data_IF_002523765685
#
_entry.id   IF_002523765685
#
_cell.length_a   1.000
_cell.length_b   1.000
_cell.length_c   1.000
_cell.angle_alpha   90.00
_cell.angle_beta   90.00
_cell.angle_gamma   90.00
#
_symmetry.space_group_name_H-M   'P 1'
#
loop_
_entity.id
_entity.type
_entity.pdbx_description
1 polymer ?
#
# COMPACT_ATOMS: atom_id res chain seq x y z
N UNK A 1 -15.21 8.86 3.77
CA UNK A 1 -13.83 9.36 3.54
C UNK A 1 -12.74 9.49 4.76
N UNK A 2 -12.21 9.61 4.48
CA UNK A 2 -10.55 9.58 4.83
C UNK A 2 -10.05 11.05 4.39
N UNK A 3 -9.93 12.49 5.14
CA UNK A 3 -9.27 13.93 4.97
C UNK A 3 -8.13 13.88 5.65
N UNK A 4 -6.91 14.27 4.82
CA UNK A 4 -5.64 14.28 5.66
C UNK A 4 -5.95 15.73 4.80
N UNK A 5 -5.08 16.57 6.46
CA UNK A 5 -4.71 18.01 5.69
C UNK A 5 -3.27 18.24 6.44
N UNK A 6 -2.61 18.72 5.61
CA UNK A 6 -1.16 18.93 5.61
C UNK A 6 -0.70 19.98 7.04
N UNK A 7 0.72 20.18 7.06
CA UNK A 7 0.65 21.11 8.13
C UNK A 7 -0.03 22.70 8.08
N UNK A 8 0.53 23.20 6.38
CA UNK A 8 0.20 23.84 5.88
C UNK A 8 -1.37 24.61 6.04
N UNK A 9 -1.91 23.58 5.21
CA UNK A 9 -3.68 23.65 5.58
C UNK A 9 -4.45 23.28 6.56
N UNK A 10 -3.66 22.55 7.80
CA UNK A 10 -3.82 23.21 9.01
C UNK A 10 -4.00 24.84 9.30
N UNK A 11 -2.57 25.05 9.32
CA UNK A 11 -2.48 26.69 9.98
C UNK A 11 -3.08 27.86 9.03
N UNK A 12 -3.30 27.58 7.50
CA UNK A 12 -3.59 28.59 6.75
C UNK A 12 -4.67 29.03 7.19
N UNK A 13 -4.54 30.13 7.36
CA UNK A 13 -5.77 31.61 7.80
C UNK A 13 -6.24 32.12 6.26
N UNK A 14 -5.89 32.40 5.26
CA UNK A 14 -6.63 32.85 4.02
C UNK A 14 -7.94 32.23 3.94
N UNK A 15 -9.04 32.64 2.96
CA UNK A 15 -10.49 32.35 3.39
C UNK A 15 -10.71 31.10 2.83
N UNK A 16 -10.28 30.66 2.02
CA UNK A 16 -10.43 29.23 1.20
C UNK A 16 -9.79 27.90 1.97
N UNK A 17 -8.85 28.21 3.05
CA UNK A 17 -8.32 26.92 3.30
C UNK A 17 -9.32 27.39 4.79
N UNK A 18 -9.97 28.32 5.30
CA UNK A 18 -11.08 28.23 6.99
C UNK A 18 -12.15 27.56 6.20
N UNK A 19 -12.83 27.80 4.96
CA UNK A 19 -13.91 27.67 4.63
C UNK A 19 -13.51 26.34 4.08
N UNK A 20 -12.51 25.48 3.60
CA UNK A 20 -12.34 24.00 3.20
C UNK A 20 -12.48 23.39 4.90
N UNK A 21 -11.71 23.69 6.31
CA UNK A 21 -12.02 22.96 7.12
C UNK A 21 -13.41 23.05 7.80
N UNK A 22 -14.30 24.03 7.28
CA UNK A 22 -15.56 24.04 8.10
C UNK A 22 -16.01 23.01 7.22
N UNK A 23 -16.66 23.09 6.06
CA UNK A 23 -16.79 21.72 5.11
C UNK A 23 -16.19 20.37 5.89
N UNK A 24 -14.99 20.29 5.28
CA UNK A 24 -14.68 18.88 5.87
C UNK A 24 -15.32 19.06 7.52
N UNK A 25 -15.25 19.70 8.43
CA UNK A 25 -15.78 19.06 9.62
C UNK A 25 -17.42 18.78 9.28
N UNK A 26 -18.01 19.43 8.49
CA UNK A 26 -19.72 18.91 8.15
C UNK A 26 -19.65 17.79 7.56
N UNK A 27 -18.45 17.04 7.06
CA UNK A 27 -18.57 15.84 6.22
C UNK A 27 -18.35 14.93 7.60
N UNK A 28 -17.39 15.07 8.29
CA UNK A 28 -17.45 14.11 9.73
C UNK A 28 -18.95 14.78 10.46
N UNK A 29 -19.77 15.38 10.45
CA UNK A 29 -20.88 15.50 11.30
C UNK A 29 -21.76 14.90 10.55
N UNK A 30 -21.41 15.25 9.27
CA UNK A 30 -23.10 14.19 8.19
C UNK A 30 -22.87 12.87 8.40
N UNK A 31 -21.71 12.30 7.74
CA UNK A 31 -21.46 11.51 6.88
C UNK A 31 -20.52 10.22 7.87
N UNK A 32 -19.97 10.68 8.75
CA UNK A 32 -18.68 9.80 9.66
C UNK A 32 -17.92 10.00 8.62
N UNK A 33 -17.15 10.95 8.18
CA UNK A 33 -16.11 10.92 7.35
C UNK A 33 -14.76 11.47 8.52
N UNK A 34 -13.76 11.15 7.93
CA UNK A 34 -12.57 11.26 9.48
C UNK A 34 -11.60 12.09 9.01
N UNK A 35 -11.01 12.59 9.95
CA UNK A 35 -10.20 14.06 9.57
C UNK A 35 -9.08 13.80 10.58
N UNK A 36 -8.14 13.48 9.67
CA UNK A 36 -6.69 13.30 10.01
C UNK A 36 -5.21 14.33 9.44
N UNK A 37 -4.14 14.02 9.60
CA UNK A 37 -2.49 14.41 8.99
C UNK A 37 -2.28 13.72 8.36
N UNK A 38 -1.50 14.73 6.79
CA UNK A 38 -0.68 13.99 6.52
C UNK A 38 0.59 14.91 6.68
N UNK A 39 1.62 14.43 7.04
CA UNK A 39 3.24 14.53 7.33
C UNK A 39 3.82 14.69 6.14
N UNK A 40 4.33 15.67 5.72
CA UNK A 40 5.68 15.77 4.84
C UNK A 40 5.07 15.54 3.43
N UNK A 41 4.02 15.33 3.08
CA UNK A 41 3.34 15.44 1.81
C UNK A 41 3.94 14.08 1.20
N UNK A 42 3.58 13.07 2.59
CA UNK A 42 3.93 11.19 1.89
C UNK A 42 5.56 10.95 2.22
N UNK A 43 6.53 11.96 2.52
CA UNK A 43 7.68 12.18 2.53
C UNK A 43 8.47 12.29 3.81
N UNK A 44 7.85 12.13 5.05
CA UNK A 44 8.06 13.00 6.04
C UNK A 44 9.62 12.37 6.50
N UNK A 45 9.96 11.31 7.10
CA UNK A 45 10.74 10.33 7.04
C UNK A 45 12.09 10.65 6.34
N UNK A 46 11.90 10.61 4.98
CA UNK A 46 13.17 11.13 3.87
C UNK A 46 13.82 12.80 4.61
N UNK A 47 12.94 13.94 5.26
CA UNK A 47 13.89 14.66 5.33
C UNK A 47 13.67 15.07 6.78
N UNK A 48 13.25 14.21 7.45
CA UNK A 48 13.45 14.65 9.15
C UNK A 48 13.93 13.49 10.06
N UNK A 49 14.03 13.75 11.19
CA UNK A 49 14.11 12.55 12.41
C UNK A 49 12.66 12.17 13.03
N UNK A 50 13.15 10.86 13.48
CA UNK A 50 11.47 10.05 14.09
C UNK A 50 11.01 11.02 15.20
N UNK A 51 11.89 11.91 15.59
CA UNK A 51 11.66 12.57 16.97
C UNK A 51 11.23 14.23 16.21
N UNK A 52 11.34 14.36 15.42
CA UNK A 52 10.48 15.23 14.98
C UNK A 52 9.25 15.20 14.47
N UNK A 53 9.25 14.16 13.06
CA UNK A 53 7.89 13.50 12.85
C UNK A 53 6.77 13.40 14.24
N UNK A 54 7.41 12.76 14.83
CA UNK A 54 6.31 12.03 16.41
C UNK A 54 6.15 13.87 16.68
N UNK A 55 7.24 14.64 16.74
CA UNK A 55 6.47 15.90 17.49
C UNK A 55 5.67 16.77 16.37
N UNK A 56 5.72 16.52 15.63
CA UNK A 56 4.76 17.31 14.08
C UNK A 56 3.50 16.74 13.94
N UNK A 57 3.57 15.41 14.08
CA UNK A 57 2.04 14.33 14.93
C UNK A 57 1.45 15.04 15.41
N UNK A 58 2.05 14.72 16.85
CA UNK A 58 1.08 15.57 17.91
C UNK A 58 0.54 16.62 17.88
N UNK A 59 1.44 17.93 17.59
CA UNK A 59 0.98 18.93 17.32
C UNK A 59 -0.44 19.39 16.30
N UNK A 60 -0.19 18.56 15.04
CA UNK A 60 -1.42 18.39 13.94
C UNK A 60 -2.13 17.76 14.95
N UNK A 61 -1.94 16.80 15.59
CA UNK A 61 -3.62 15.88 15.93
C UNK A 61 -3.93 16.95 16.78
N UNK A 62 -3.34 17.76 17.49
CA UNK A 62 -4.05 19.01 18.70
C UNK A 62 -4.73 20.04 17.85
N UNK A 63 -4.41 20.46 16.82
CA UNK A 63 -4.93 21.56 15.72
C UNK A 63 -6.39 20.71 14.95
N UNK A 64 -6.15 19.52 15.29
CA UNK A 64 -7.23 18.81 14.34
C UNK A 64 -8.05 18.43 15.44
N UNK A 65 -8.04 18.08 16.48
CA UNK A 65 -8.54 17.81 18.12
C UNK A 65 -9.55 19.33 18.55
N UNK A 66 -8.85 20.14 18.31
CA UNK A 66 -8.94 21.58 18.50
C UNK A 66 -10.39 22.37 17.90
N UNK A 67 -9.95 22.13 16.35
CA UNK A 67 -10.84 22.00 15.45
C UNK A 67 -12.24 22.02 14.92
N UNK A 68 -11.70 20.13 15.25
CA UNK A 68 -13.23 19.80 15.02
C UNK A 68 -14.08 19.83 16.37
N UNK A 69 -13.37 19.57 17.66
CA UNK A 69 -14.11 19.59 18.37
C UNK A 69 -14.99 18.33 19.26
N UNK A 70 -15.52 18.80 20.48
CA UNK A 70 -16.20 17.43 21.04
C UNK A 70 -15.20 16.26 21.61
N UNK A 71 -13.52 16.84 21.83
CA UNK A 71 -12.72 15.48 22.05
C UNK A 71 -12.12 14.49 21.04
N UNK A 72 -12.75 15.30 19.80
CA UNK A 72 -12.37 14.73 18.47
C UNK A 72 -10.88 13.47 18.67
N UNK A 73 -10.49 12.63 17.84
CA UNK A 73 -9.45 12.27 17.52
C UNK A 73 -9.55 11.14 16.49
N UNK A 74 -9.00 11.67 15.55
CA UNK A 74 -8.79 10.42 13.89
C UNK A 74 -8.44 8.80 14.83
N UNK A 75 -8.75 8.08 13.47
CA UNK A 75 -8.38 6.37 14.34
C UNK A 75 -7.12 6.11 13.59
N UNK A 76 -6.91 6.88 12.26
CA UNK A 76 -5.81 6.94 11.73
C UNK A 76 -4.55 8.24 11.12
N UNK A 77 -3.53 7.78 10.60
CA UNK A 77 -2.71 8.95 9.80
C UNK A 77 -2.49 8.43 8.43
N UNK A 78 -2.38 9.66 7.72
CA UNK A 78 -1.97 9.22 6.12
C UNK A 78 -0.85 9.87 5.57
N UNK A 79 -0.19 8.87 6.01
CA UNK A 79 1.76 9.48 6.26
C UNK A 79 2.39 8.64 4.88
N UNK A 80 2.26 8.45 4.21
CA UNK A 80 2.63 8.09 2.90
C UNK A 80 4.12 6.71 3.55
N UNK A 81 4.80 7.37 4.05
CA UNK A 81 5.92 6.64 4.41
C UNK A 81 6.15 6.86 5.97
N UNK A 82 6.00 5.99 6.96
CA UNK A 82 6.14 5.73 8.13
C UNK A 82 7.03 5.20 8.62
N UNK A 83 8.32 5.66 9.28
CA UNK A 83 9.26 4.78 9.86
C UNK A 83 8.72 3.75 11.53
N UNK A 84 9.29 3.23 11.26
CA UNK A 84 8.84 1.92 12.71
C UNK A 84 8.59 2.41 13.96
N UNK A 85 9.89 3.32 14.04
CA UNK A 85 9.41 4.10 15.47
C UNK A 85 8.15 5.23 15.37
N UNK A 86 8.13 5.90 14.64
CA UNK A 86 6.77 6.67 14.52
C UNK A 86 5.75 5.94 14.49
N UNK A 87 5.56 4.93 13.96
CA UNK A 87 4.15 3.43 13.84
C UNK A 87 4.29 3.76 15.20
N UNK A 88 5.52 3.41 15.98
CA UNK A 88 5.13 2.54 17.69
C UNK A 88 4.98 3.79 18.58
N UNK A 89 5.35 4.91 17.80
CA UNK A 89 4.88 6.25 19.05
C UNK A 89 2.80 6.87 18.68
N UNK A 90 2.62 6.40 17.21
CA UNK A 90 1.15 6.48 17.02
C UNK A 90 0.78 5.52 17.96
N UNK A 91 0.75 4.32 18.65
CA UNK A 91 0.07 3.37 19.07
C UNK A 91 0.45 3.62 20.61
N UNK A 92 1.72 4.09 20.89
CA UNK A 92 1.90 4.03 22.45
C UNK A 92 1.35 5.07 23.12
N UNK A 93 1.68 6.27 22.34
CA UNK A 93 1.49 7.98 22.70
C UNK A 93 0.54 8.28 22.15
N UNK A 94 0.00 8.37 21.04
CA UNK A 94 -1.43 8.63 20.43
C UNK A 94 -2.66 7.86 20.62
N UNK A 95 -2.04 6.71 21.01
CA UNK A 95 -3.60 5.86 20.84
C UNK A 95 -4.42 5.66 19.72
N UNK A 96 -3.13 5.32 18.82
CA UNK A 96 -3.70 5.52 17.13
C UNK A 96 -2.94 4.26 16.56
N UNK A 97 -4.07 3.16 16.32
CA UNK A 97 -3.40 1.82 15.93
C UNK A 97 -3.72 1.60 14.10
N UNK A 98 -3.92 2.89 13.61
CA UNK A 98 -3.72 2.00 12.55
C UNK A 98 -3.02 3.68 11.15
N UNK A 99 -2.35 2.82 10.25
CA UNK A 99 -1.07 4.12 9.67
C UNK A 99 -1.50 4.05 8.27
N UNK A 100 -1.49 4.95 7.35
CA UNK A 100 -1.33 4.38 5.49
C UNK A 100 0.28 5.00 5.86
N UNK A 101 1.29 3.50 6.05
CA UNK A 101 2.58 3.91 6.30
C UNK A 101 3.44 3.35 5.33
N UNK A 102 2.82 2.98 4.50
CA UNK A 102 3.59 2.36 3.22
C UNK A 102 2.83 3.07 1.76
N UNK A 103 4.16 2.77 0.91
CA UNK A 103 3.24 2.88 -0.38
C UNK A 103 4.18 2.17 -1.01
N UNK A 104 3.42 0.89 -1.55
CA UNK A 104 3.56 0.00 -1.86
C UNK A 104 4.04 -0.33 -3.43
N UNK A 105 5.43 -0.83 -3.46
CA UNK A 105 6.36 -0.80 -4.70
C UNK A 105 6.75 0.50 -5.45
N UNK A 106 6.82 1.23 -4.23
CA UNK A 106 7.39 2.59 -4.44
C UNK A 106 8.99 2.54 -4.80
N UNK A 107 9.55 2.70 -6.53
CA UNK A 107 10.92 2.12 -6.39
C UNK A 107 11.56 3.27 -7.44
N UNK A 108 12.29 4.52 -7.58
CA UNK A 108 12.88 5.45 -8.65
C UNK A 108 11.60 6.37 -9.26
N UNK A 109 10.52 6.87 -7.89
CA UNK A 109 9.10 7.38 -8.60
C UNK A 109 9.30 8.43 -7.53
N UNK A 110 8.95 9.85 -7.81
CA UNK A 110 9.36 11.43 -7.30
C UNK A 110 10.56 11.14 -5.86
N UNK A 111 11.65 10.55 -6.42
CA UNK A 111 12.40 10.33 -6.30
C UNK A 111 12.65 9.65 -4.71
N UNK A 112 11.65 9.10 -4.08
CA UNK A 112 11.75 7.89 -3.21
C UNK A 112 11.36 6.87 -3.65
N UNK A 113 11.99 5.58 -2.76
CA UNK A 113 11.90 4.06 -2.54
C UNK A 113 11.57 3.63 -1.24
N UNK A 114 10.95 2.48 -1.47
CA UNK A 114 10.25 1.75 0.00
C UNK A 114 9.52 0.65 -0.45
N UNK A 115 10.11 0.03 -1.35
CA UNK A 115 9.31 -1.23 -1.91
C UNK A 115 10.24 -2.25 -0.78
N UNK A 116 9.34 -3.83 -1.21
CA UNK A 116 9.55 -4.82 0.17
C UNK A 116 8.72 -5.48 1.12
N UNK A 117 7.45 -4.39 1.09
CA UNK A 117 6.71 -4.71 1.90
C UNK A 117 5.52 -5.76 1.72
N UNK A 118 4.52 -6.44 1.76
CA UNK A 118 3.32 -7.38 1.98
C UNK A 118 2.43 -5.40 1.36
N UNK A 119 1.59 -5.79 0.59
CA UNK A 119 0.62 -4.90 -0.45
C UNK A 119 -0.68 -4.71 0.68
N UNK A 120 -1.19 -6.16 1.33
CA UNK A 120 -2.03 -5.97 2.37
C UNK A 120 -2.20 -5.33 3.55
N UNK A 121 -2.75 -5.34 4.62
CA UNK A 121 -2.71 -4.67 5.81
C UNK A 121 -1.54 -6.16 6.46
N UNK A 122 -0.61 -5.62 7.78
CA UNK A 122 -0.01 -5.90 8.43
C UNK A 122 0.82 -4.93 10.16
N UNK A 123 1.17 -5.87 10.88
CA UNK A 123 1.54 -4.97 12.07
C UNK A 123 3.17 -5.05 11.31
N UNK A 124 3.62 -3.46 11.51
CA UNK A 124 5.16 -3.67 10.94
C UNK A 124 5.92 -4.07 12.53
N UNK A 125 7.26 -4.62 12.15
CA UNK A 125 8.30 -5.19 13.10
C UNK A 125 9.47 -3.65 13.38
N UNK A 126 9.28 -3.42 14.57
CA UNK A 126 10.31 -2.29 14.99
C UNK A 126 12.00 -2.30 14.44
N UNK A 127 11.95 -3.25 13.61
CA UNK A 127 13.47 -3.17 12.71
C UNK A 127 13.24 -2.49 11.59
N UNK A 128 12.05 -2.60 11.33
CA UNK A 128 11.57 -1.78 9.75
C UNK A 128 10.47 -1.84 9.53
N UNK A 129 9.65 -0.42 8.75
CA UNK A 129 8.31 -0.67 8.85
C UNK A 129 7.73 -1.26 7.41
N UNK A 130 8.56 -1.93 6.42
CA UNK A 130 8.43 -2.47 5.49
C UNK A 130 8.50 -4.56 6.03
N UNK A 131 8.73 -4.46 7.24
CA UNK A 131 9.15 -6.23 7.81
C UNK A 131 7.92 -6.17 8.20
N UNK A 132 6.66 -7.22 8.41
CA UNK A 132 6.00 -7.72 9.11
C UNK A 132 6.19 -8.10 10.74
N UNK A 133 6.24 -7.83 11.81
CA UNK A 133 6.46 -8.17 13.29
C UNK A 133 6.37 -9.85 12.86
N UNK A 134 7.54 -10.39 13.88
CA UNK A 134 7.55 -11.95 13.83
C UNK A 134 7.33 -12.45 15.33
N UNK A 135 7.37 -11.48 15.88
CA UNK A 135 6.90 -11.93 17.37
C UNK A 135 6.79 -10.64 18.48
N UNK A 136 6.61 -11.15 20.25
CA UNK A 136 6.22 -9.93 20.72
C UNK A 136 7.29 -9.19 21.27
N UNK A 137 8.32 -8.86 20.80
CA UNK A 137 9.55 -8.22 21.16
C UNK A 137 10.09 -7.04 20.09
N UNK A 138 9.52 -7.69 18.64
CA UNK A 138 9.38 -6.36 17.54
C UNK A 138 7.91 -6.53 17.26
N UNK A 139 6.89 -6.54 17.84
CA UNK A 139 5.70 -6.10 17.58
C UNK A 139 5.67 -4.74 17.79
N UNK A 140 4.61 -4.03 16.83
CA UNK A 140 4.14 -3.13 16.52
C UNK A 140 2.46 -2.64 16.33
N UNK A 141 1.35 -2.34 17.73
CA UNK A 141 0.51 -2.18 17.75
C UNK A 141 -0.56 -1.35 16.79
N UNK A 142 0.35 -0.85 15.27
CA UNK A 142 -0.30 -0.10 14.37
C UNK A 142 -0.31 -0.56 13.26
N UNK A 143 -1.61 -1.42 12.46
CA UNK A 143 -1.86 -1.06 11.62
C UNK A 143 -1.66 -0.77 9.91
N UNK A 144 0.03 -1.08 9.21
CA UNK A 144 0.33 -0.52 8.33
C UNK A 144 -0.35 -0.51 6.80
N UNK A 145 -0.67 0.43 6.62
CA UNK A 145 -1.83 0.09 5.29
C UNK A 145 -0.81 0.60 4.13
N UNK A 146 -1.24 0.52 2.98
CA UNK A 146 -0.77 0.74 1.43
C UNK A 146 -1.82 1.96 1.62
N UNK A 147 -1.57 2.97 0.31
CA UNK A 147 -2.29 4.62 0.25
C UNK A 147 -2.88 3.97 -1.28
N UNK A 148 -2.36 3.44 -2.20
CA UNK A 148 -3.05 3.24 -3.64
C UNK A 148 -2.73 1.81 -4.08
N UNK A 149 -4.08 1.35 -4.25
CA UNK A 149 -3.80 -0.31 -4.79
C UNK A 149 -3.27 -0.25 -6.49
N UNK A 150 -1.94 -1.14 -6.68
CA UNK A 150 -1.04 -0.84 -7.93
C UNK A 150 -1.84 -1.91 -8.55
N UNK A 151 -1.54 -1.68 -9.88
CA UNK A 151 -1.07 -2.78 -10.84
C UNK A 151 -0.37 -3.32 -10.67
N UNK A 152 -0.34 -4.66 -10.20
CA UNK A 152 0.98 -5.63 -9.68
C UNK A 152 2.08 -6.02 -10.79
N UNK A 153 1.80 -6.03 -12.15
CA UNK A 153 2.50 -6.05 -13.42
C UNK A 153 3.44 -4.51 -13.90
N UNK A 154 2.64 -3.15 -13.26
CA UNK A 154 3.10 -2.48 -13.31
C UNK A 154 3.78 -1.93 -12.56
N UNK A 155 3.44 -2.41 -11.38
CA UNK A 155 4.47 -2.44 -9.98
C UNK A 155 5.52 -2.57 -9.81
N UNK A 156 5.87 -3.73 -11.36
CA UNK A 156 7.07 -4.52 -11.06
C UNK A 156 8.76 -3.57 -11.21
N UNK A 157 8.44 -2.64 -11.78
CA UNK A 157 8.99 -1.63 -12.88
C UNK A 157 9.73 -0.74 -11.91
N UNK A 158 10.88 -0.36 -12.07
CA UNK A 158 11.38 1.14 -11.44
C UNK A 158 11.01 2.64 -12.21
N UNK A 159 10.37 3.46 -11.36
CA UNK A 159 10.05 4.67 -12.05
C UNK A 159 9.69 4.44 -13.02
N UNK A 160 9.86 5.11 -14.35
CA UNK A 160 9.46 5.03 -15.62
C UNK A 160 10.11 4.02 -16.53
N UNK A 161 10.69 3.09 -16.53
CA UNK A 161 11.48 1.65 -16.95
C UNK A 161 10.65 1.72 -18.02
N UNK A 162 11.19 1.20 -19.49
CA UNK A 162 10.70 1.23 -20.43
C UNK A 162 9.31 1.65 -21.08
N UNK A 163 9.52 3.17 -20.53
CA UNK A 163 8.61 3.86 -20.85
C UNK A 163 7.03 4.20 -20.71
N UNK A 164 6.80 2.92 -19.42
CA UNK A 164 5.62 2.81 -18.62
C UNK A 164 5.77 3.18 -16.89
N UNK A 165 5.08 3.96 -16.65
CA UNK A 165 4.90 4.48 -15.18
C UNK A 165 4.95 3.05 -13.71
N UNK A 166 5.38 2.60 -13.34
CA UNK A 166 5.53 1.44 -12.37
C UNK A 166 4.23 2.03 -11.18
N UNK A 167 3.60 3.29 -11.19
CA UNK A 167 2.30 3.56 -10.47
C UNK A 167 1.29 3.44 -11.06
N UNK A 168 1.12 2.66 -12.34
CA UNK A 168 0.11 2.65 -13.05
C UNK A 168 -1.00 1.69 -11.84
N UNK A 169 -1.92 2.12 -11.48
CA UNK A 169 -2.82 2.11 -10.57
C UNK A 169 -4.12 2.13 -10.03
N UNK A 170 -5.37 2.03 -9.12
CA UNK A 170 -6.30 2.92 -9.35
C UNK A 170 -6.37 4.48 -9.02
N UNK A 171 -5.06 5.17 -9.18
CA UNK A 171 -4.77 6.33 -9.12
C UNK A 171 -5.46 6.94 -10.02
N UNK A 172 -5.73 8.30 -10.11
CA UNK A 172 -6.02 9.29 -11.24
C UNK A 172 -5.07 9.38 -11.97
N UNK A 173 -3.82 10.14 -11.91
CA UNK A 173 -2.66 10.50 -12.62
C UNK A 173 -2.01 9.43 -13.72
N UNK A 174 -2.04 8.19 -13.06
CA UNK A 174 -1.03 7.41 -14.14
C UNK A 174 -2.74 6.81 -15.07
N UNK A 175 -4.10 6.97 -14.69
CA UNK A 175 -5.07 6.27 -15.28
C UNK A 175 -6.15 7.26 -15.93
N UNK A 176 -6.76 8.00 -15.33
CA UNK A 176 -7.32 9.45 -16.23
C UNK A 176 -7.02 10.30 -16.90
N UNK A 177 -5.70 10.83 -15.87
CA UNK A 177 -4.43 12.04 -17.16
C UNK A 177 -3.76 11.75 -17.78
N UNK A 178 -3.55 10.31 -18.03
CA UNK A 178 -2.64 9.70 -18.60
C UNK A 178 -3.24 8.88 -20.24
N UNK A 179 -4.65 8.09 -19.76
CA UNK A 179 -4.79 7.62 -20.66
C UNK A 179 -6.64 8.11 -21.06
N UNK A 180 -6.91 9.33 -20.53
CA UNK A 180 -8.54 9.88 -20.69
C UNK A 180 -8.87 9.00 -19.62
N UNK A 181 -10.57 9.54 -19.71
CA UNK A 181 -11.89 9.29 -18.69
C UNK A 181 -11.92 7.50 -18.50
N UNK A 182 -12.51 7.31 -20.42
CA UNK A 182 -12.43 5.83 -20.47
C UNK A 182 -11.45 5.04 -20.25
N UNK A 183 -10.63 4.79 -20.78
CA UNK A 183 -9.28 4.00 -20.66
C UNK A 183 -8.86 3.88 -19.19
N UNK A 184 -8.59 5.07 -18.89
CA UNK A 184 -8.46 5.20 -17.69
C UNK A 184 -9.56 4.37 -16.17
N UNK A 185 -10.58 4.79 -16.64
CA UNK A 185 -11.48 4.23 -16.16
C UNK A 185 -11.67 2.24 -15.95
N UNK A 186 -11.17 1.93 -17.41
CA UNK A 186 -11.34 0.57 -17.69
C UNK A 186 -9.71 0.17 -17.04
N UNK A 187 -8.86 0.87 -16.51
CA UNK A 187 -7.36 0.65 -16.07
C UNK A 187 -8.04 0.50 -14.09
N UNK A 188 -9.00 1.58 -13.69
CA UNK A 188 -9.01 1.31 -12.74
C UNK A 188 -9.91 0.50 -12.11
N UNK A 189 -11.01 -0.14 -12.95
CA UNK A 189 -11.77 -1.01 -12.75
C UNK A 189 -11.01 -2.63 -12.78
N UNK A 190 -10.10 -3.06 -13.73
CA UNK A 190 -9.44 -3.94 -13.78
C UNK A 190 -8.39 -4.09 -12.51
N UNK A 191 -7.68 -2.96 -12.00
CA UNK A 191 -7.25 -2.97 -10.95
C UNK A 191 -8.11 -3.54 -9.70
N UNK A 192 -9.01 -3.03 -9.32
CA UNK A 192 -9.80 -2.99 -8.75
C UNK A 192 -10.59 -4.60 -8.79
N UNK A 193 -10.58 -5.18 -9.51
CA UNK A 193 -11.42 -6.53 -9.93
C UNK A 193 -10.17 -8.00 -9.32
N UNK A 194 -8.68 -7.16 -9.54
CA UNK A 194 -7.76 -8.07 -8.87
C UNK A 194 -8.26 -8.53 -7.42
N UNK A 195 -8.39 -7.62 -7.35
CA UNK A 195 -8.53 -8.03 -5.78
C UNK A 195 -10.24 -8.29 -5.14
N UNK A 196 -11.25 -7.80 -5.84
CA UNK A 196 -12.64 -7.99 -5.86
C UNK A 196 -12.92 -9.34 -6.51
N UNK A 197 -12.77 -10.21 -7.08
CA UNK A 197 -12.69 -11.03 -7.53
C UNK A 197 -11.82 -12.24 -6.67
N UNK A 198 -10.84 -12.82 -7.86
CA UNK A 198 -9.96 -13.69 -7.66
C UNK A 198 -9.32 -13.26 -6.27
N UNK A 199 -8.85 -12.33 -6.11
CA UNK A 199 -8.11 -11.93 -4.42
C UNK A 199 -9.49 -12.01 -3.49
N UNK A 200 -10.47 -11.79 -3.63
CA UNK A 200 -11.53 -11.86 -2.79
C UNK A 200 -11.41 -13.59 -2.30
N UNK A 201 -11.94 -14.13 -3.05
CA UNK A 201 -11.41 -15.73 -3.05
C UNK A 201 -10.43 -16.31 -2.42
N UNK A 202 -9.72 -15.44 -2.83
CA UNK A 202 -7.90 -16.11 -2.26
C UNK A 202 -7.97 -15.92 -0.84
N UNK A 203 -8.26 -14.58 0.01
CA UNK A 203 -7.91 -13.82 1.07
C UNK A 203 -9.19 -13.52 2.06
N UNK A 204 -10.32 -14.08 1.45
CA UNK A 204 -11.88 -13.53 2.04
C UNK A 204 -12.47 -12.72 2.33
N UNK A 205 -11.12 -11.72 2.40
CA UNK A 205 -12.12 -9.95 2.40
C UNK A 205 -10.98 -9.73 0.98
N UNK A 206 -11.53 -8.09 0.83
CA UNK A 206 -10.59 -7.31 -0.32
C UNK A 206 -10.41 -5.99 0.44
N UNK A 207 -9.51 -5.72 -0.34
CA UNK A 207 -9.80 -3.94 -0.26
C UNK A 207 -8.81 -3.84 -0.79
N UNK A 208 -9.30 -2.49 -1.53
CA UNK A 208 -8.72 -1.48 -2.16
C UNK A 208 -8.76 -0.15 -1.77
N UNK A 209 -7.43 1.32 -1.89
CA UNK A 209 -6.82 1.87 -1.47
C UNK A 209 -6.68 2.94 -2.47
N UNK A 210 -6.93 4.13 -1.95
CA UNK A 210 -6.49 5.39 -3.34
C UNK A 210 -6.64 6.59 -2.46
N UNK A 211 -6.16 7.54 -2.87
CA UNK A 211 -5.81 8.63 -2.28
C UNK A 211 -5.55 9.81 -4.13
N UNK A 212 -6.88 10.91 -3.14
CA UNK A 212 -7.44 11.96 -4.49
C UNK A 212 -6.65 13.47 -3.66
N UNK A 213 -5.81 14.06 -4.33
CA UNK A 213 -5.61 15.22 -3.90
C UNK A 213 -6.34 16.30 -4.57
N UNK A 214 -7.07 16.90 -3.74
CA UNK A 214 -7.93 18.18 -4.19
C UNK A 214 -7.33 19.59 -4.78
N UNK A 215 -5.63 19.15 -5.09
CA UNK A 215 -5.16 20.21 -5.79
C UNK A 215 -5.11 19.47 -7.58
N UNK A 216 -5.36 18.27 -7.58
CA UNK A 216 -5.35 17.85 -8.97
C UNK A 216 -6.20 18.44 -10.00
N UNK A 217 -6.34 18.42 -10.90
CA UNK A 217 -6.83 18.98 -12.10
C UNK A 217 -7.81 18.22 -12.83
N UNK A 218 -8.13 17.13 -12.25
CA UNK A 218 -9.22 16.13 -12.28
C UNK A 218 -10.63 15.98 -12.14
N UNK A 219 -11.48 15.93 -12.74
CA UNK A 219 -13.10 16.22 -12.25
C UNK A 219 -13.55 15.16 -11.28
N UNK A 220 -14.11 15.32 -10.32
CA UNK A 220 -14.42 14.53 -9.35
C UNK A 220 -15.46 13.54 -9.77
N UNK A 221 -16.20 13.95 -10.97
CA UNK A 221 -17.13 12.96 -11.31
C UNK A 221 -16.43 11.73 -11.50
N UNK A 222 -15.14 11.73 -12.23
CA UNK A 222 -14.53 10.59 -12.56
C UNK A 222 -14.42 9.02 -11.04
N UNK A 223 -14.44 9.81 -9.76
CA UNK A 223 -14.14 9.51 -8.93
C UNK A 223 -16.07 8.68 -8.58
N UNK A 224 -16.74 9.47 -8.81
CA UNK A 224 -18.26 9.12 -8.97
C UNK A 224 -18.32 7.59 -9.86
N UNK A 225 -17.67 8.53 -10.79
CA UNK A 225 -17.91 6.94 -12.39
C UNK A 225 -17.40 5.78 -11.36
N UNK A 226 -15.77 5.59 -10.95
CA UNK A 226 -15.13 4.30 -10.74
C UNK A 226 -16.02 3.96 -9.38
N UNK A 227 -16.80 4.86 -8.44
CA UNK A 227 -17.38 4.41 -7.22
C UNK A 227 -18.99 3.41 -7.75
N UNK A 228 -19.31 4.20 -8.68
CA UNK A 228 -20.78 3.59 -9.19
C UNK A 228 -20.47 2.42 -10.19
N UNK A 229 -19.38 2.58 -11.02
CA UNK A 229 -19.26 1.34 -11.40
C UNK A 229 -18.85 0.05 -10.74
N UNK A 230 -18.06 0.50 -9.39
CA UNK A 230 -18.09 -0.44 -8.48
C UNK A 230 -19.19 -0.79 -7.76
N UNK A 231 -19.95 -0.27 -7.38
CA UNK A 231 -21.19 -0.53 -6.69
C UNK A 231 -22.15 -1.22 -8.05
N UNK A 232 -22.28 -1.14 -8.94
CA UNK A 232 -22.29 -2.34 -9.88
C UNK A 232 -22.35 -3.26 -10.16
N UNK A 233 -20.70 -3.67 -9.99
CA UNK A 233 -20.18 -4.85 -9.90
C UNK A 233 -19.91 -5.78 -8.87
N UNK A 234 -19.82 -5.12 -7.81
CA UNK A 234 -19.51 -5.60 -6.45
C UNK A 234 -20.48 -4.44 -5.41
N UNK A 235 -22.15 -5.43 -5.29
CA UNK A 235 -23.03 -4.51 -4.67
C UNK A 235 -23.15 -4.28 -3.13
N UNK A 236 -22.28 -4.94 -2.51
CA UNK A 236 -21.72 -5.36 -0.89
C UNK A 236 -20.73 -4.23 -0.77
N UNK A 237 -19.92 -3.88 -1.46
CA UNK A 237 -18.63 -3.00 -1.19
C UNK A 237 -19.16 -1.98 -0.44
N UNK A 238 -18.21 -1.74 0.57
CA UNK A 238 -18.72 -0.71 1.47
C UNK A 238 -17.47 0.54 1.28
N UNK A 239 -17.74 1.95 1.29
CA UNK A 239 -16.76 2.91 1.20
C UNK A 239 -16.59 3.00 2.31
N UNK A 240 -15.50 2.67 2.81
CA UNK A 240 -15.04 3.49 4.86
C UNK A 240 -13.97 4.38 4.91
N UNK A 241 -14.14 4.56 6.19
CA UNK A 241 -12.46 5.60 6.59
C UNK A 241 -11.52 4.61 6.21
N UNK A 242 -10.17 5.24 6.54
CA UNK A 242 -8.98 4.10 6.52
C UNK A 242 -8.81 3.61 7.81
N UNK A 243 -8.92 4.61 8.92
CA UNK A 243 -9.12 4.06 9.99
C UNK A 243 -10.20 3.18 10.40
N UNK A 244 -11.09 2.85 10.37
CA UNK A 244 -12.34 2.24 9.79
C UNK A 244 -11.67 0.59 9.56
N UNK A 245 -11.51 0.18 7.99
CA UNK A 245 -10.86 -0.07 7.59
C UNK A 245 -9.68 -1.16 8.42
N UNK A 246 -8.92 -0.49 9.23
CA UNK A 246 -7.20 -0.24 9.83
C UNK A 246 -7.82 -1.49 10.91
N UNK A 247 -8.88 -0.69 11.81
CA UNK A 247 -9.46 -1.02 12.94
C UNK A 247 -10.28 -2.52 12.93
N UNK A 248 -11.24 -2.77 11.80
CA UNK A 248 -11.58 -3.91 11.41
C UNK A 248 -10.82 -5.04 11.19
N UNK A 249 -9.57 -5.00 10.51
CA UNK A 249 -8.56 -5.57 10.39
C UNK A 249 -7.52 -6.32 11.65
N UNK A 250 -7.52 -5.10 12.40
CA UNK A 250 -7.00 -5.22 14.12
C UNK A 250 -8.10 -6.50 14.97
N UNK A 251 -9.25 -6.15 14.35
CA UNK A 251 -10.04 -6.45 15.23
C UNK A 251 -9.93 -8.06 15.35
N UNK A 252 -9.84 -8.38 13.69
CA UNK A 252 -9.75 -9.85 13.35
C UNK A 252 -8.30 -10.58 13.42
N UNK A 253 -7.41 -9.54 13.31
CA UNK A 253 -6.07 -10.26 13.74
C UNK A 253 -5.18 -9.66 14.06
N UNK A 254 -5.07 -10.28 15.46
CA UNK A 254 -4.17 -9.78 16.71
C UNK A 254 -2.35 -9.93 16.33
N UNK A 255 -2.25 -10.60 15.52
CA UNK A 255 -0.82 -10.80 14.83
C UNK A 255 -0.65 -10.79 13.36
N UNK A 256 0.85 -11.26 12.96
CA UNK A 256 0.82 -11.62 11.76
C UNK A 256 0.40 -13.05 10.95
N UNK A 257 -0.63 -13.61 11.28
CA UNK A 257 -1.35 -14.39 11.22
C UNK A 257 -1.78 -14.90 9.69
N UNK A 258 -1.73 -13.80 8.76
CA UNK A 258 -2.56 -13.15 7.59
C UNK A 258 -1.32 -14.48 6.11
N UNK A 259 -2.04 -14.56 5.49
CA UNK A 259 -1.75 -15.38 4.37
C UNK A 259 -2.03 -14.68 2.85
N UNK A 260 -1.72 -13.93 2.42
CA UNK A 260 -2.52 -12.98 1.17
C UNK A 260 -1.75 -13.67 -0.17
N UNK A 261 -2.92 -13.70 -1.08
CA UNK A 261 -2.44 -14.16 -2.35
C UNK A 261 -3.01 -13.30 -3.47
N UNK A 262 -1.93 -12.94 -4.81
CA UNK A 262 -3.25 -12.16 -5.37
C UNK A 262 -2.56 -13.46 -6.87
N UNK A 263 -3.48 -13.01 -8.20
CA UNK A 263 -3.41 -13.54 -9.30
C UNK A 263 -3.18 -12.86 -10.37
N UNK A 264 -2.61 -11.37 -11.29
CA UNK A 264 -3.25 -10.82 -11.97
C UNK A 264 -2.76 -11.12 -13.57
N UNK A 265 -3.66 -10.99 -14.36
CA UNK A 265 -3.44 -11.13 -16.07
C UNK A 265 -3.84 -9.78 -16.48
N UNK A 266 -2.61 -9.19 -16.79
CA UNK A 266 -2.60 -7.71 -17.84
C UNK A 266 -3.83 -7.86 -18.32
N UNK A 267 -3.76 -5.94 -18.42
CA UNK A 267 -4.92 -5.55 -18.84
C UNK A 267 -4.57 -4.94 -20.44
N UNK A 268 -3.29 -4.77 -20.92
CA UNK A 268 -3.51 -4.44 -21.82
C UNK A 268 -2.84 -2.40 -22.20
N UNK A 269 -3.29 -2.46 -20.74
CA UNK A 269 -3.14 -0.54 -20.80
C UNK A 269 -1.88 -0.09 -20.27
N UNK A 270 -1.34 0.27 -20.29
CA UNK A 270 0.00 1.00 -20.04
C UNK A 270 0.69 -0.30 -19.53
N UNK A 271 1.67 -0.47 -18.43
CA UNK A 271 2.67 -1.38 -17.96
C UNK A 271 2.14 -2.43 -17.92
N UNK A 272 0.33 -2.80 -17.46
CA UNK A 272 -0.28 -3.69 -17.50
C UNK A 272 0.07 -4.80 -18.75
N UNK A 273 1.55 -5.64 -18.95
CA UNK A 273 1.29 -6.44 -19.74
C UNK A 273 0.33 -7.48 -20.19
N UNK A 274 -0.65 -7.53 -21.72
CA UNK A 274 -1.83 -8.52 -21.94
C UNK A 274 -1.02 -10.31 -22.04
N UNK A 275 0.19 -9.91 -22.27
CA UNK A 275 0.76 -11.49 -22.46
C UNK A 275 1.05 -11.85 -21.39
N UNK A 276 1.01 -11.26 -20.32
CA UNK A 276 1.73 -11.66 -18.42
C UNK A 276 0.88 -11.95 -17.19
N UNK A 277 0.83 -12.81 -16.51
CA UNK A 277 0.20 -13.50 -15.37
C UNK A 277 1.45 -13.15 -14.42
N UNK A 278 1.08 -12.85 -13.36
CA UNK A 278 1.35 -12.85 -12.07
C UNK A 278 1.06 -13.40 -10.85
N UNK A 279 1.39 -14.01 -9.94
CA UNK A 279 0.65 -14.86 -8.72
C UNK A 279 1.70 -13.56 -7.98
N UNK A 280 1.26 -13.63 -6.53
CA UNK A 280 1.88 -12.62 -5.46
C UNK A 280 1.52 -13.92 -4.27
N UNK A 281 2.20 -13.99 -3.15
CA UNK A 281 2.42 -14.82 -2.06
C UNK A 281 2.65 -14.01 -0.69
N UNK A 282 2.05 -13.65 0.11
CA UNK A 282 2.56 -12.01 0.78
C UNK A 282 2.00 -13.39 2.43
N UNK A 283 3.44 -13.71 3.50
CA UNK A 283 2.79 -14.43 4.83
C UNK A 283 3.72 -13.09 5.50
N UNK A 284 3.65 -13.50 6.76
CA UNK A 284 4.84 -12.84 7.59
C UNK A 284 6.33 -13.18 7.86
N UNK A 285 6.39 -14.68 6.89
CA UNK A 285 8.27 -15.09 7.01
C UNK A 285 8.50 -14.40 5.60
N UNK A 286 7.48 -13.93 4.64
CA UNK A 286 8.37 -13.41 3.50
C UNK A 286 7.04 -12.93 2.22
N UNK A 287 7.64 -12.46 1.28
CA UNK A 287 6.58 -12.04 0.06
C UNK A 287 7.91 -13.05 -0.68
N UNK A 288 6.95 -13.40 -2.20
CA UNK A 288 7.09 -14.22 -3.40
C UNK A 288 6.37 -13.78 -4.56
N UNK A 289 6.96 -13.28 -5.56
CA UNK A 289 6.30 -12.98 -7.47
C UNK A 289 6.68 -14.16 -8.14
N UNK A 290 5.98 -14.67 -8.39
CA UNK A 290 6.03 -15.51 -9.82
C UNK A 290 5.44 -14.43 -11.41
N UNK A 291 6.49 -14.64 -12.37
CA UNK A 291 5.78 -14.14 -13.29
C UNK A 291 6.17 -15.55 -14.70
N UNK A 292 4.67 -15.41 -15.40
CA UNK A 292 5.20 -16.24 -16.60
C UNK A 292 4.00 -15.84 -18.03
N UNK A 293 4.39 -15.96 -19.40
CA UNK A 293 3.75 -15.36 -20.29
C UNK A 293 2.68 -16.63 -20.21
N UNK A 294 1.30 -15.36 -20.14
CA UNK A 294 0.03 -16.24 -20.00
C UNK A 294 -0.20 -17.15 -21.24
N UNK A 295 -0.64 -18.57 -20.61
CA UNK A 295 -0.71 -19.78 -21.38
C UNK A 295 0.35 -20.45 -21.44
N UNK A 296 1.82 -20.22 -20.88
CA UNK A 296 2.39 -20.77 -20.93
C UNK A 296 3.18 -21.23 -19.52
N UNK A 297 2.66 -22.59 -18.74
CA UNK A 297 3.30 -22.57 -17.67
C UNK A 297 4.84 -22.37 -17.22
N UNK A 298 5.40 -23.09 -18.39
CA UNK A 298 6.69 -23.88 -17.97
C UNK A 298 7.73 -22.43 -18.41
N UNK A 299 6.97 -21.17 -18.79
CA UNK A 299 7.92 -19.71 -18.56
C UNK A 299 7.82 -19.06 -17.09
N UNK A 300 7.77 -19.85 -16.35
CA UNK A 300 7.40 -19.36 -15.08
C UNK A 300 8.41 -19.14 -14.32
N UNK A 301 8.51 -17.84 -13.77
CA UNK A 301 10.19 -17.74 -13.03
C UNK A 301 9.45 -17.12 -11.61
N UNK A 302 10.27 -16.77 -10.74
CA UNK A 302 10.83 -16.35 -9.66
C UNK A 302 11.33 -14.22 -9.68
N UNK A 303 10.11 -13.78 -9.51
CA UNK A 303 10.56 -12.10 -9.95
C UNK A 303 10.76 -11.51 -8.60
N UNK A 304 10.17 -12.01 -7.52
CA UNK A 304 10.68 -11.36 -6.31
C UNK A 304 10.55 -12.24 -5.49
N UNK A 305 11.48 -12.25 -4.15
CA UNK A 305 12.07 -12.66 -3.22
C UNK A 305 12.30 -12.46 -2.03
N UNK A 306 11.68 -11.76 -0.54
CA UNK A 306 11.68 -11.05 0.08
C UNK A 306 11.65 -11.99 1.53
N UNK A 307 12.83 -12.44 2.08
CA UNK A 307 12.40 -13.33 3.37
C UNK A 307 12.54 -11.99 4.87
N UNK A 308 11.56 -12.50 5.68
CA UNK A 308 11.16 -11.35 6.54
C UNK A 308 11.92 -12.18 7.64
N UNK A 309 12.16 -13.13 7.84
CA UNK A 309 13.13 -14.02 9.17
C UNK A 309 14.20 -13.86 9.19
N UNK A 310 14.86 -12.58 8.73
CA UNK A 310 15.86 -12.24 8.28
C UNK A 310 16.00 -10.57 9.19
N UNK A 311 17.16 -10.15 10.08
CA UNK A 311 16.89 -9.15 10.21
C UNK A 311 16.87 -7.65 9.33
N UNK A 312 16.08 -6.98 9.57
CA UNK A 312 16.07 -5.73 8.74
C UNK A 312 16.62 -4.13 9.60
N UNK A 313 16.67 -3.24 9.04
CA UNK A 313 16.79 -1.78 9.53
C UNK A 313 16.95 -0.95 8.88
N UNK A 314 16.12 -0.25 9.61
CA UNK A 314 15.83 1.57 8.45
C UNK A 314 16.89 2.36 8.59
N UNK A 315 17.26 3.12 7.70
CA UNK A 315 18.49 4.21 7.91
C UNK A 315 18.20 4.86 8.92
N UNK A 316 19.26 5.31 9.30
CA UNK A 316 19.58 5.84 10.62
C UNK A 316 19.60 7.45 10.35
N UNK A 317 19.93 7.69 9.19
CA UNK A 317 20.27 9.57 8.78
C UNK A 317 18.55 9.52 7.45
N UNK A 318 18.91 10.85 7.25
CA UNK A 318 17.63 11.50 6.30
C UNK A 318 17.54 11.36 4.96
N UNK A 319 17.19 10.35 4.10
CA UNK A 319 17.58 9.85 3.61
C UNK A 319 16.22 8.95 2.51
N UNK A 320 16.61 8.78 1.19
CA UNK A 320 15.24 8.47 0.34
C UNK A 320 15.94 7.36 -0.04
N UNK A 321 15.84 6.14 0.64
CA UNK A 321 15.86 5.02 0.05
C UNK A 321 15.46 4.10 1.33
N UNK A 322 14.68 3.44 1.50
CA UNK A 322 14.26 3.24 2.54
C UNK A 322 13.41 1.67 2.22
N UNK A 323 14.04 1.37 1.03
CA UNK A 323 13.26 -0.66 0.59
C UNK A 323 13.95 -1.37 1.71
N UNK A 324 13.31 -2.11 1.64
CA UNK A 324 13.70 -3.72 2.15
C UNK A 324 13.75 -4.25 0.98
N UNK A 325 14.78 -4.69 0.26
CA UNK A 325 14.82 -5.22 -1.10
C UNK A 325 15.86 -6.94 -0.30
N UNK A 326 15.05 -7.67 -0.99
CA UNK A 326 15.29 -8.85 -0.78
C UNK A 326 15.94 -9.84 -1.30
N UNK A 327 16.28 -11.25 -1.28
CA UNK A 327 17.58 -11.65 -2.12
C UNK A 327 17.00 -11.53 -3.92
N UNK A 328 16.04 -11.32 -4.51
CA UNK A 328 15.39 -10.92 -5.64
C UNK A 328 14.62 -9.69 -5.39
N UNK A 329 14.84 -8.72 -5.97
CA UNK A 329 13.35 -7.66 -6.04
C UNK A 329 13.07 -7.11 -7.50
N UNK A 330 11.70 -7.36 -7.51
CA UNK A 330 10.68 -7.03 -8.83
C UNK A 330 11.29 -6.13 -9.89
N UNK A 331 11.82 -5.06 -9.14
CA UNK A 331 12.95 -4.06 -9.80
C UNK A 331 14.00 -4.23 -10.78
N UNK A 332 14.68 -5.13 -10.43
CA UNK A 332 15.54 -5.77 -11.21
C UNK A 332 16.60 -4.63 -11.56
N UNK A 333 17.28 -4.11 -10.35
CA UNK A 333 18.19 -3.16 -10.79
C UNK A 333 19.55 -3.46 -10.27
N UNK A 334 19.58 -4.37 -9.70
CA UNK A 334 20.85 -5.68 -9.19
C UNK A 334 21.10 -6.48 -9.84
N UNK A 335 22.34 -7.24 -10.42
CA UNK A 335 22.61 -8.35 -11.11
C UNK A 335 21.46 -9.50 -10.38
N UNK A 336 21.80 -9.45 -9.07
CA UNK A 336 21.27 -10.78 -8.46
C UNK A 336 19.56 -11.13 -8.59
N UNK A 337 18.82 -9.55 -9.49
CA UNK A 337 17.15 -9.69 -9.26
C UNK A 337 16.69 -10.28 -10.50
N UNK A 338 18.01 -10.75 -11.29
CA UNK A 338 17.61 -11.59 -12.67
C UNK A 338 16.83 -12.63 -12.23
N UNK A 339 15.29 -12.51 -13.30
CA UNK A 339 14.40 -13.57 -12.84
C UNK A 339 14.75 -15.36 -12.98
N UNK A 340 14.38 -15.90 -12.15
CA UNK A 340 15.06 -17.54 -12.18
C UNK A 340 14.15 -18.05 -11.73
N UNK A 341 14.17 -19.59 -12.28
CA UNK A 341 13.06 -20.70 -11.91
C UNK A 341 13.14 -21.23 -10.78
N UNK A 342 11.87 -21.26 -10.21
CA UNK A 342 11.80 -21.39 -8.70
C UNK A 342 12.90 -22.85 -8.51
N UNK A 343 12.88 -23.78 -8.76
CA UNK A 343 14.24 -24.59 -8.27
C UNK A 343 15.57 -24.31 -8.43
N UNK A 344 15.81 -23.06 -9.02
CA UNK A 344 17.27 -22.38 -8.83
C UNK A 344 17.23 -21.51 -7.59
N UNK A 345 16.02 -21.25 -6.99
CA UNK A 345 16.21 -20.94 -5.36
C UNK A 345 16.83 -21.63 -4.70
N UNK A 346 17.96 -20.69 -3.67
CA UNK A 346 18.38 -21.14 -2.30
C UNK A 346 17.78 -22.32 -1.87
N UNK A 347 18.43 -23.53 -0.96
CA UNK A 347 17.16 -24.93 -0.79
C UNK A 347 16.46 -24.69 0.55
N UNK A 348 17.54 -23.12 1.34
CA UNK A 348 16.92 -22.37 2.72
C UNK A 348 15.42 -21.75 2.52
N UNK A 349 15.63 -20.75 1.13
CA UNK A 349 14.66 -20.48 0.35
C UNK A 349 13.16 -21.31 0.27
N UNK A 350 13.71 -21.84 -0.71
CA UNK A 350 12.76 -22.74 -1.17
C UNK A 350 12.15 -23.70 0.38
N UNK A 351 12.50 -24.11 0.96
CA UNK A 351 11.88 -24.83 2.02
C UNK A 351 10.97 -24.13 3.17
N UNK A 352 11.52 -22.78 2.94
CA UNK A 352 10.65 -21.72 3.99
C UNK A 352 9.89 -21.54 3.10
N UNK A 353 9.32 -21.39 1.36
CA UNK A 353 8.45 -20.89 0.86
C UNK A 353 7.96 -22.53 0.58
N UNK A 354 7.91 -23.73 0.82
CA UNK A 354 7.23 -24.81 0.75
C UNK A 354 7.02 -25.43 1.83
N UNK A 355 6.96 -24.70 3.24
CA UNK A 355 5.88 -24.55 3.94
C UNK A 355 4.80 -24.20 4.25
N UNK A 356 5.05 -23.00 3.64
CA UNK A 356 3.85 -22.22 3.46
C UNK A 356 2.90 -22.61 2.43
N UNK A 357 3.42 -23.10 1.02
CA UNK A 357 3.01 -23.33 -0.17
C UNK A 357 3.37 -24.64 -0.70
N UNK A 358 3.12 -26.04 -0.20
CA UNK A 358 3.54 -27.00 -0.64
C UNK A 358 3.26 -27.49 -2.32
N UNK A 359 2.71 -26.95 -2.61
CA UNK A 359 2.37 -27.03 -3.60
C UNK A 359 2.72 -25.99 -4.88
N UNK A 360 3.98 -25.79 -4.76
CA UNK A 360 4.77 -25.08 -5.80
C UNK A 360 5.99 -26.09 -5.39
N UNK A 361 5.82 -27.24 -5.17
CA UNK A 361 6.79 -27.81 -5.33
C UNK A 361 6.61 -28.52 -6.57
N UNK A 362 5.49 -29.28 -7.17
CA UNK A 362 4.69 -29.96 -8.08
C UNK A 362 5.20 -29.32 -9.50
N UNK A 363 6.09 -29.59 -10.42
CA UNK A 363 6.23 -29.56 -11.80
C UNK A 363 4.85 -28.80 -12.83
N UNK A 364 3.41 -29.26 -12.02
CA UNK A 364 1.92 -29.47 -12.73
C UNK A 364 1.04 -29.27 -11.96
N UNK A 365 0.63 -27.91 -11.73
CA UNK A 365 -0.98 -27.86 -11.56
C UNK A 365 -1.08 -26.72 -12.84
N UNK A 366 -2.19 -26.79 -14.14
CA UNK A 366 -2.57 -26.48 -15.03
C UNK A 366 -4.08 -25.67 -14.27
N UNK A 367 -4.23 -25.78 -12.93
CA UNK A 367 -5.42 -25.68 -12.39
C UNK A 367 -5.12 -24.91 -11.15
N UNK A 368 -5.21 -23.65 -11.30
CA UNK A 368 -5.34 -22.61 -10.44
C UNK A 368 -5.91 -21.24 -11.29
#
# INVERSE_FOLDING_TARGET
MTWAFSWLALNDTSANYREIRKLVISYHHKYGDEITFIPGAYFANAYNTAAQVNKDIHDALDLITGMVGNGYRPRSIVAGFMSSENQQYLAEKENIHVCQGNIWSQFSIDNQDGDGSVSYPFYPSKEHFCKPAQNESDFIDCVNLDGWSVDFLAGRRAGFADGFNSRLSVGPIETIGKYGAETGLKQMMHVTSVHFDEGFNLNKFAWVTNCWELSLPYDTEYLKMWLSQIKRRWPDTQLITQGEFGLIWREHYKRNDFNYRFVEKGSGIGGSDADKEIRWFMNKDFRLALLRTAGDPGSEKVIDFTNYTLTAKEPGEMTRKWSLLGDINQKQTRPQDKPIPFDSLPKGARSLILRHYPNLNSATNSDL
#
